data_IF_944924752835
#
_entry.id   IF_944924752835
#
_cell.length_a   1.000
_cell.length_b   1.000
_cell.length_c   1.000
_cell.angle_alpha   90.00
_cell.angle_beta   90.00
_cell.angle_gamma   90.00
#
_symmetry.space_group_name_H-M   'P 1'
#
loop_
_entity.id
_entity.type
_entity.pdbx_description
1 polymer ?
#
# COMPACT_ATOMS: atom_id res chain seq x y z
N UNK A 1 70.43 -43.39 -71.41
CA UNK A 1 70.57 -44.30 -70.25
C UNK A 1 69.87 -43.60 -68.90
N UNK A 2 68.74 -44.90 -68.98
CA UNK A 2 68.44 -45.66 -68.03
C UNK A 2 67.97 -45.29 -66.48
N UNK A 3 67.09 -45.14 -65.71
CA UNK A 3 66.49 -46.09 -65.35
C UNK A 3 65.36 -45.82 -64.48
N UNK A 4 63.84 -45.96 -65.11
CA UNK A 4 63.14 -46.83 -63.63
C UNK A 4 62.90 -46.55 -62.63
N UNK A 5 61.47 -46.36 -63.21
CA UNK A 5 60.33 -46.57 -61.80
C UNK A 5 60.66 -47.41 -61.00
N UNK A 6 60.09 -46.91 -59.35
CA UNK A 6 58.88 -47.45 -59.05
C UNK A 6 57.70 -47.19 -58.11
N UNK A 7 56.56 -46.64 -58.61
CA UNK A 7 55.22 -46.98 -58.21
C UNK A 7 55.60 -47.23 -56.33
N UNK A 8 55.14 -45.88 -55.34
CA UNK A 8 54.46 -46.35 -54.67
C UNK A 8 53.11 -46.28 -53.97
N UNK A 9 52.28 -47.21 -53.96
CA UNK A 9 50.65 -47.49 -53.67
C UNK A 9 50.42 -46.23 -52.62
N UNK A 10 49.33 -45.60 -53.28
CA UNK A 10 48.21 -44.69 -52.33
C UNK A 10 47.91 -45.69 -51.49
N UNK A 11 48.05 -45.81 -50.16
CA UNK A 11 46.97 -46.54 -49.18
C UNK A 11 45.84 -46.03 -49.07
N UNK A 12 44.85 -46.61 -49.02
CA UNK A 12 43.39 -45.96 -48.78
C UNK A 12 43.29 -46.30 -47.52
N UNK A 13 43.48 -44.71 -46.83
CA UNK A 13 42.84 -44.81 -45.46
C UNK A 13 41.69 -44.82 -45.78
N UNK A 14 40.76 -45.49 -45.28
CA UNK A 14 39.59 -45.60 -44.89
C UNK A 14 38.78 -44.69 -43.91
N UNK A 15 38.81 -43.94 -43.52
CA UNK A 15 38.31 -43.25 -42.30
C UNK A 15 37.14 -44.60 -41.49
N UNK A 16 38.36 -44.78 -39.95
CA UNK A 16 37.54 -45.95 -39.26
C UNK A 16 36.06 -45.35 -38.91
N UNK A 17 35.10 -45.04 -39.14
CA UNK A 17 33.72 -45.16 -39.11
C UNK A 17 34.07 -45.34 -37.37
N UNK A 18 34.01 -44.87 -36.74
CA UNK A 18 33.35 -44.85 -35.70
C UNK A 18 32.14 -45.26 -34.79
N UNK A 19 31.53 -46.57 -34.86
CA UNK A 19 30.20 -46.96 -35.03
C UNK A 19 30.08 -46.50 -33.49
N UNK A 20 29.88 -45.49 -32.79
CA UNK A 20 29.21 -44.93 -31.37
C UNK A 20 27.91 -45.72 -31.34
N UNK A 21 27.97 -46.29 -30.31
CA UNK A 21 26.26 -47.19 -29.88
C UNK A 21 25.28 -46.09 -30.01
N UNK A 22 24.21 -45.88 -30.98
CA UNK A 22 22.99 -45.33 -31.21
C UNK A 22 22.94 -45.49 -29.45
N UNK A 23 22.82 -45.99 -28.70
CA UNK A 23 21.99 -45.90 -27.40
C UNK A 23 22.78 -44.94 -26.71
N UNK A 24 24.63 -44.56 -27.21
CA UNK A 24 25.18 -43.54 -25.93
C UNK A 24 24.50 -42.04 -26.48
N UNK A 25 24.40 -42.17 -27.57
CA UNK A 25 23.95 -40.57 -28.47
C UNK A 25 22.57 -40.09 -28.17
N UNK A 26 21.60 -41.26 -28.27
CA UNK A 26 20.10 -40.95 -27.26
C UNK A 26 20.52 -41.15 -25.81
N UNK A 27 21.02 -41.59 -24.97
CA UNK A 27 21.44 -41.18 -24.02
C UNK A 27 22.06 -39.62 -23.17
N UNK A 28 22.76 -39.02 -24.40
CA UNK A 28 23.50 -38.01 -24.38
C UNK A 28 22.41 -37.28 -24.76
N UNK A 29 21.52 -37.07 -25.93
CA UNK A 29 20.32 -36.07 -26.04
C UNK A 29 19.33 -35.97 -24.99
N UNK A 30 19.18 -37.43 -24.24
CA UNK A 30 17.82 -37.42 -23.17
C UNK A 30 18.80 -36.86 -21.82
N UNK A 31 19.87 -36.11 -21.49
CA UNK A 31 20.57 -35.87 -20.53
C UNK A 31 20.61 -34.11 -20.40
N UNK A 32 20.57 -33.86 -22.09
CA UNK A 32 21.20 -32.64 -22.76
C UNK A 32 19.68 -31.62 -22.65
N UNK A 33 18.48 -32.56 -22.88
CA UNK A 33 17.10 -32.04 -22.57
C UNK A 33 16.70 -31.52 -21.20
N UNK A 34 17.00 -32.97 -20.03
CA UNK A 34 16.84 -32.53 -18.97
C UNK A 34 17.48 -32.09 -18.34
N UNK A 35 18.65 -31.38 -18.83
CA UNK A 35 19.60 -30.17 -18.37
C UNK A 35 19.21 -29.03 -18.30
N UNK A 36 18.64 -28.60 -19.68
CA UNK A 36 18.07 -27.27 -20.44
C UNK A 36 16.38 -26.98 -19.52
N UNK A 37 15.78 -28.13 -19.45
CA UNK A 37 14.29 -28.49 -18.44
C UNK A 37 14.77 -28.06 -17.46
N UNK A 38 16.06 -28.25 -16.46
CA UNK A 38 16.12 -28.20 -15.10
C UNK A 38 16.96 -26.61 -15.23
N UNK A 39 17.90 -26.10 -16.09
CA UNK A 39 18.18 -24.73 -16.31
C UNK A 39 17.24 -23.77 -16.21
N UNK A 40 16.06 -24.49 -16.87
CA UNK A 40 14.88 -22.79 -17.45
C UNK A 40 13.92 -22.91 -16.16
N UNK A 41 13.50 -24.48 -15.56
CA UNK A 41 12.96 -24.30 -14.65
C UNK A 41 13.55 -23.37 -13.04
N UNK A 42 15.04 -23.52 -13.15
CA UNK A 42 15.78 -23.03 -12.08
C UNK A 42 15.52 -21.15 -12.35
N UNK A 43 15.98 -20.70 -13.70
CA UNK A 43 15.90 -19.61 -14.25
C UNK A 43 14.43 -18.86 -13.86
N UNK A 44 13.43 -19.66 -13.66
CA UNK A 44 11.55 -19.44 -13.57
C UNK A 44 11.85 -19.51 -11.83
N UNK A 45 12.39 -19.83 -11.48
CA UNK A 45 11.92 -20.33 -9.74
C UNK A 45 12.94 -18.68 -9.51
N UNK A 46 14.11 -18.69 -9.58
CA UNK A 46 15.10 -17.49 -9.16
C UNK A 46 13.75 -16.10 -9.81
N UNK A 47 13.25 -15.76 -10.97
CA UNK A 47 12.60 -15.19 -11.19
C UNK A 47 11.32 -14.52 -10.49
N UNK A 48 10.59 -15.61 -9.67
CA UNK A 48 9.49 -16.26 -8.67
C UNK A 48 9.66 -15.86 -7.51
N UNK A 49 11.58 -16.05 -6.91
CA UNK A 49 11.67 -15.83 -6.18
C UNK A 49 12.14 -14.58 -5.34
N UNK A 50 12.77 -13.45 -6.66
CA UNK A 50 12.77 -12.11 -6.96
C UNK A 50 11.24 -11.55 -6.76
N UNK A 51 10.27 -12.00 -7.57
CA UNK A 51 9.31 -11.24 -7.27
C UNK A 51 8.47 -10.95 -5.82
N UNK A 52 8.79 -12.41 -5.69
CA UNK A 52 7.92 -12.53 -3.99
C UNK A 52 8.58 -11.83 -3.05
N UNK A 53 9.94 -11.39 -3.29
CA UNK A 53 10.83 -11.02 -2.15
C UNK A 53 10.07 -9.35 -2.49
N UNK A 54 10.31 -8.92 -3.67
CA UNK A 54 9.93 -7.44 -4.16
C UNK A 54 8.26 -6.91 -3.54
N UNK A 55 7.62 -8.26 -3.45
CA UNK A 55 6.06 -8.54 -3.12
C UNK A 55 6.13 -7.97 -1.60
N UNK A 56 6.55 -8.92 -0.78
CA UNK A 56 7.03 -9.40 0.57
C UNK A 56 7.29 -7.39 1.33
N UNK A 57 8.47 -7.16 0.74
CA UNK A 57 9.17 -5.98 1.45
C UNK A 57 8.07 -4.23 0.86
N UNK A 58 7.16 -4.94 -0.31
CA UNK A 58 6.18 -3.89 -0.08
C UNK A 58 5.18 -4.65 0.97
N UNK A 59 4.58 -5.43 1.10
CA UNK A 59 3.63 -6.11 1.85
C UNK A 59 3.97 -5.51 3.21
N UNK A 60 5.64 -5.34 3.72
CA UNK A 60 6.36 -4.66 5.06
C UNK A 60 5.89 -3.44 5.13
N UNK A 61 6.45 -2.89 4.01
CA UNK A 61 6.14 -1.10 4.48
C UNK A 61 5.31 -1.00 4.95
N UNK A 62 3.93 -1.14 3.73
CA UNK A 62 2.70 -1.14 4.24
C UNK A 62 2.33 -1.14 5.24
N UNK A 63 2.09 -2.49 6.14
CA UNK A 63 2.29 -2.85 7.37
C UNK A 63 2.69 -2.28 8.53
N UNK A 64 4.32 -1.67 8.15
CA UNK A 64 4.49 -1.02 8.78
C UNK A 64 4.21 0.90 8.74
N UNK A 65 3.76 0.53 7.99
CA UNK A 65 3.03 2.48 7.84
C UNK A 65 1.64 2.49 8.15
N UNK A 66 1.22 1.26 8.34
CA UNK A 66 -0.57 1.44 9.04
C UNK A 66 -0.69 0.84 10.40
N UNK A 67 0.99 0.37 11.22
CA UNK A 67 1.14 -0.83 12.06
C UNK A 67 0.08 -0.17 13.54
N UNK A 68 0.05 1.15 13.71
CA UNK A 68 -0.25 2.08 14.86
C UNK A 68 -1.62 2.31 13.99
N UNK A 69 -2.35 2.10 13.74
CA UNK A 69 -3.58 2.54 12.98
C UNK A 69 -4.85 1.93 13.73
N UNK A 70 -4.98 0.69 14.56
CA UNK A 70 -5.79 0.53 15.99
C UNK A 70 -5.48 1.54 17.06
N UNK A 71 -4.50 1.34 17.26
CA UNK A 71 -3.85 2.76 18.88
C UNK A 71 -4.60 4.08 18.26
N UNK A 72 -4.07 4.03 17.18
CA UNK A 72 -4.91 5.68 16.78
C UNK A 72 -6.00 5.79 16.69
N UNK A 73 -6.93 5.02 16.06
CA UNK A 73 -8.43 4.85 16.37
C UNK A 73 -8.95 4.65 17.63
N UNK A 74 -8.21 4.34 18.85
CA UNK A 74 -8.27 4.49 20.15
C UNK A 74 -8.32 5.90 20.63
N UNK A 75 -7.29 6.70 20.41
CA UNK A 75 -6.76 7.46 21.01
C UNK A 75 -7.54 8.73 20.14
N UNK A 76 -8.37 8.88 19.32
CA UNK A 76 -9.07 9.26 18.07
C UNK A 76 -10.23 9.36 19.53
N UNK A 77 -10.74 8.94 20.34
CA UNK A 77 -11.92 8.99 20.92
C UNK A 77 -11.48 10.00 22.14
N UNK A 78 -10.39 10.13 22.32
CA UNK A 78 -9.98 11.00 23.77
C UNK A 78 -9.68 12.25 22.60
N UNK A 79 -9.58 12.35 21.37
CA UNK A 79 -9.66 13.80 20.84
C UNK A 79 -11.15 14.31 20.66
N UNK A 80 -11.79 13.63 20.58
CA UNK A 80 -13.56 13.67 20.73
C UNK A 80 -14.35 14.22 21.46
N UNK A 81 -13.37 13.71 22.52
CA UNK A 81 -13.83 14.49 23.88
C UNK A 81 -12.99 15.89 24.50
N UNK A 82 -12.09 16.06 23.88
CA UNK A 82 -11.65 16.97 23.84
C UNK A 82 -12.42 18.31 22.80
N UNK A 83 -13.26 17.46 21.46
CA UNK A 83 -14.08 18.50 20.97
C UNK A 83 -15.12 18.81 21.55
N UNK A 84 -15.29 18.04 22.37
CA UNK A 84 -17.15 17.65 23.17
C UNK A 84 -16.89 18.47 24.33
N UNK A 85 -15.52 18.40 25.15
CA UNK A 85 -15.97 19.79 26.52
C UNK A 85 -15.57 20.96 26.16
N UNK A 86 -14.91 21.07 24.96
CA UNK A 86 -14.70 22.74 24.29
C UNK A 86 -15.91 23.39 23.54
N UNK A 87 -16.51 22.73 23.41
CA UNK A 87 -18.18 22.81 22.76
C UNK A 87 -19.40 23.00 23.50
N UNK A 88 -19.22 22.75 25.02
CA UNK A 88 -19.92 22.91 25.89
C UNK A 88 -19.32 24.46 27.37
N UNK A 89 -18.41 24.54 26.94
CA UNK A 89 -17.84 25.57 27.70
C UNK A 89 -18.45 26.77 27.81
N UNK A 90 -19.02 27.03 29.10
CA UNK A 90 -19.58 28.23 29.54
C UNK A 90 -19.32 29.78 28.55
N UNK A 91 -19.79 30.63 28.42
CA UNK A 91 -19.63 31.80 28.00
C UNK A 91 -19.10 33.00 29.59
N UNK A 92 -18.00 33.15 29.56
CA UNK A 92 -16.86 33.39 30.66
C UNK A 92 -16.63 34.58 30.47
N UNK A 93 -16.24 35.62 31.45
CA UNK A 93 -15.94 36.91 31.44
C UNK A 93 -14.17 36.91 31.36
N UNK A 94 -14.17 37.49 30.47
CA UNK A 94 -12.62 37.97 29.80
C UNK A 94 -11.71 37.70 31.06
N UNK A 95 -10.26 37.06 31.71
CA UNK A 95 -9.84 37.07 32.32
C UNK A 95 -10.10 36.15 33.38
N UNK A 96 -11.20 35.46 33.34
CA UNK A 96 -11.87 34.85 34.34
C UNK A 96 -10.70 33.47 34.58
N UNK A 97 -10.82 32.81 35.62
CA UNK A 97 -9.78 31.69 35.42
C UNK A 97 -10.08 30.19 34.92
N UNK A 98 -11.71 30.64 34.41
CA UNK A 98 -12.17 29.73 33.37
C UNK A 98 -12.27 29.75 32.46
N UNK A 99 -11.76 31.42 31.91
CA UNK A 99 -11.47 31.26 30.64
C UNK A 99 -9.53 30.61 30.76
N UNK A 100 -8.77 30.93 31.77
CA UNK A 100 -7.48 30.64 31.70
C UNK A 100 -7.67 28.98 31.76
N UNK A 101 -8.23 28.11 31.59
CA UNK A 101 -8.66 26.73 32.06
C UNK A 101 -8.81 26.39 30.56
N UNK A 102 -9.79 27.18 30.15
CA UNK A 102 -10.48 26.50 29.11
C UNK A 102 -8.96 26.84 27.51
N UNK A 103 -8.50 27.99 27.90
CA UNK A 103 -6.76 28.07 27.25
C UNK A 103 -6.04 27.12 27.07
N UNK A 104 -6.06 26.47 28.31
CA UNK A 104 -4.82 25.16 29.04
C UNK A 104 -5.35 24.65 27.58
N UNK A 105 -6.99 23.87 27.77
CA UNK A 105 -7.55 22.80 27.49
C UNK A 105 -7.20 23.03 25.75
N UNK A 106 -7.54 24.03 25.59
CA UNK A 106 -7.57 24.48 23.62
C UNK A 106 -6.18 24.07 23.22
N UNK A 107 -4.56 24.74 23.95
CA UNK A 107 -3.43 24.24 23.96
C UNK A 107 -3.44 22.95 23.53
N UNK A 108 -3.62 21.99 24.70
CA UNK A 108 -3.20 21.02 25.32
C UNK A 108 -4.33 20.11 23.95
N UNK A 109 -5.26 20.11 23.28
CA UNK A 109 -5.96 19.63 22.28
C UNK A 109 -5.24 20.42 20.72
N UNK A 110 -4.89 21.18 20.82
CA UNK A 110 -4.41 21.47 19.63
C UNK A 110 -2.85 20.87 18.79
N UNK A 111 -2.12 20.85 20.44
CA UNK A 111 -0.51 20.04 20.59
C UNK A 111 -0.98 18.26 20.22
N UNK A 112 -1.93 18.59 20.85
CA UNK A 112 -2.38 16.53 20.84
C UNK A 112 -2.68 16.53 19.16
N UNK A 113 -3.24 17.34 18.21
CA UNK A 113 -3.60 17.11 16.88
C UNK A 113 -2.42 17.41 15.90
N UNK A 114 -1.43 18.26 16.37
CA UNK A 114 0.01 18.92 15.74
C UNK A 114 0.73 17.19 16.19
N UNK A 115 0.63 16.88 16.81
CA UNK A 115 1.25 15.35 17.40
C UNK A 115 0.75 14.63 15.85
N UNK A 116 -0.95 14.29 15.85
CA UNK A 116 -1.04 13.39 15.17
C UNK A 116 -0.56 13.78 13.43
N UNK A 117 -0.41 15.24 13.40
CA UNK A 117 -0.16 15.46 11.92
C UNK A 117 1.09 15.15 11.34
N UNK A 118 2.45 15.18 12.53
CA UNK A 118 3.92 15.49 12.19
C UNK A 118 3.63 13.23 12.11
N UNK A 119 2.84 12.26 12.43
CA UNK A 119 2.53 11.12 12.17
C UNK A 119 1.91 10.63 11.11
N UNK A 120 1.53 11.77 10.05
CA UNK A 120 0.52 11.61 8.55
C UNK A 120 -0.91 11.28 9.25
N UNK A 121 -1.65 12.08 10.20
CA UNK A 121 -2.61 11.39 10.99
C UNK A 121 -3.42 13.07 10.82
N UNK A 122 -4.21 13.09 9.95
CA UNK A 122 -5.10 14.20 9.47
C UNK A 122 -6.65 14.75 9.72
N UNK A 123 -6.78 15.44 10.68
CA UNK A 123 -8.33 15.80 10.82
C UNK A 123 -8.84 16.17 9.76
N UNK A 124 -10.04 16.18 9.30
CA UNK A 124 -10.67 16.63 8.33
C UNK A 124 -12.21 17.18 8.79
N UNK A 125 -12.73 18.02 8.62
CA UNK A 125 -14.30 18.74 8.73
C UNK A 125 -14.82 19.34 7.55
N UNK A 126 -15.50 18.20 6.47
CA UNK A 126 -16.40 18.84 5.63
C UNK A 126 -17.49 19.48 5.23
N UNK A 127 -17.44 20.60 6.45
CA UNK A 127 -19.02 21.38 6.14
C UNK A 127 -19.38 21.96 5.39
N UNK A 128 -20.49 21.70 4.46
CA UNK A 128 -20.22 22.70 3.39
C UNK A 128 -19.98 21.83 2.03
N UNK A 129 -18.94 20.82 1.88
CA UNK A 129 -18.82 20.16 1.17
C UNK A 129 -19.64 19.00 0.60
N UNK A 130 -19.77 18.39 -0.91
CA UNK A 130 -20.34 17.33 -1.29
C UNK A 130 -20.07 15.67 -0.74
N UNK A 131 -20.70 15.32 -0.89
CA UNK A 131 -21.23 14.20 -0.06
C UNK A 131 -20.59 13.40 -0.65
N UNK A 132 -19.35 12.47 0.27
CA UNK A 132 -18.53 11.49 -0.71
C UNK A 132 -18.53 10.04 0.40
N UNK A 133 -18.87 9.01 -0.23
CA UNK A 133 -18.93 7.61 0.47
C UNK A 133 -18.02 7.43 0.87
N UNK A 134 -16.42 7.49 0.55
CA UNK A 134 -15.21 7.07 0.81
C UNK A 134 -15.03 7.92 2.22
N UNK A 135 -15.46 9.17 2.32
CA UNK A 135 -14.84 9.95 3.64
C UNK A 135 -15.58 10.30 4.76
N UNK A 136 -17.06 10.08 3.73
CA UNK A 136 -18.35 10.40 4.57
C UNK A 136 -19.42 9.62 5.29
N UNK A 137 -19.71 9.77 6.48
CA UNK A 137 -20.82 8.75 7.20
C UNK A 137 -22.15 9.38 7.15
N UNK A 138 -23.32 9.61 6.20
CA UNK A 138 -24.55 10.37 6.64
C UNK A 138 -25.06 9.70 7.86
N UNK A 139 -25.74 10.26 9.06
CA UNK A 139 -26.36 10.09 10.13
C UNK A 139 -27.82 10.25 9.99
N UNK A 140 -27.88 11.35 9.15
CA UNK A 140 -29.41 12.28 9.20
C UNK A 140 -29.59 13.10 7.76
N UNK A 141 -30.27 13.17 7.03
CA UNK A 141 -31.13 14.19 6.12
C UNK A 141 -31.64 15.28 7.18
N UNK A 142 -31.42 16.64 6.24
CA UNK A 142 -31.51 17.93 7.39
C UNK A 142 -32.20 18.75 5.84
N UNK A 143 -33.28 19.06 5.44
CA UNK A 143 -33.88 20.34 4.42
C UNK A 143 -33.32 21.45 4.93
N UNK A 144 -32.54 21.89 4.04
CA UNK A 144 -31.45 23.16 4.06
C UNK A 144 -31.56 23.95 2.67
N UNK A 145 -31.95 25.55 2.97
CA UNK A 145 -32.38 26.42 1.85
C UNK A 145 -31.15 26.85 1.41
N UNK A 146 -29.85 26.87 2.58
CA UNK A 146 -29.07 27.72 2.48
C UNK A 146 -27.92 26.91 1.62
N UNK A 147 -27.95 25.55 1.64
CA UNK A 147 -26.94 24.48 1.33
C UNK A 147 -27.41 23.70 0.19
N UNK A 148 -26.80 23.30 -0.73
CA UNK A 148 -27.63 22.52 -2.10
C UNK A 148 -27.79 21.33 -1.51
N UNK A 149 -28.97 20.44 -2.21
CA UNK A 149 -29.09 19.31 -1.62
C UNK A 149 -27.61 17.90 -2.25
N UNK A 150 -27.51 17.29 -1.38
CA UNK A 150 -26.30 16.44 -1.36
C UNK A 150 -25.11 16.64 -0.80
N UNK A 151 -25.14 18.09 -0.63
CA UNK A 151 -24.03 18.43 0.35
C UNK A 151 -24.10 18.40 2.40
N UNK A 152 -23.00 18.75 2.87
CA UNK A 152 -22.74 18.36 4.04
C UNK A 152 -23.43 19.73 5.01
N UNK A 153 -24.77 19.69 5.59
CA UNK A 153 -25.02 20.56 6.18
C UNK A 153 -24.11 21.22 7.45
N UNK A 154 -23.96 19.71 8.85
CA UNK A 154 -23.14 19.79 9.63
C UNK A 154 -22.41 18.99 9.66
N UNK A 155 -20.85 18.78 10.58
CA UNK A 155 -20.40 18.16 10.88
C UNK A 155 -20.75 17.37 12.27
N UNK A 156 -20.98 15.81 12.63
CA UNK A 156 -21.06 15.49 14.00
C UNK A 156 -20.22 15.50 15.21
N UNK A 157 -19.03 14.57 13.95
CA UNK A 157 -17.83 13.93 14.26
C UNK A 157 -17.08 13.96 12.91
N UNK A 158 -16.00 14.78 13.51
CA UNK A 158 -14.82 14.70 12.44
C UNK A 158 -14.10 13.58 11.62
N UNK A 159 -13.80 13.46 10.67
CA UNK A 159 -13.31 12.51 10.19
C UNK A 159 -11.65 12.26 10.35
N UNK A 160 -10.96 11.23 10.12
CA UNK A 160 -9.63 11.47 10.67
C UNK A 160 -9.13 10.63 9.26
N UNK A 161 -7.99 10.60 8.64
CA UNK A 161 -7.29 10.26 7.38
C UNK A 161 -6.07 9.34 8.14
N UNK A 162 -5.28 8.80 7.94
CA UNK A 162 -3.69 8.44 8.18
C UNK A 162 -3.31 8.05 6.58
N UNK A 163 -2.46 9.67 6.21
CA UNK A 163 -1.75 9.15 4.67
C UNK A 163 -2.84 9.39 3.32
N UNK A 164 -2.98 8.10 3.24
CA UNK A 164 -3.80 8.02 1.70
C UNK A 164 -4.84 7.42 2.41
N UNK A 165 -4.86 6.60 3.36
CA UNK A 165 -6.02 6.07 4.04
C UNK A 165 -6.86 6.58 5.54
N UNK A 166 -8.14 5.92 4.79
CA UNK A 166 -9.36 6.71 5.99
C UNK A 166 -8.89 6.01 7.13
N UNK A 167 -8.90 6.29 8.56
CA UNK A 167 -8.87 5.45 9.91
C UNK A 167 -10.49 5.70 10.26
N UNK A 168 -11.61 6.79 10.30
CA UNK A 168 -12.91 6.84 10.45
C UNK A 168 -13.71 8.02 9.85
N UNK A 169 -14.28 7.99 9.06
CA UNK A 169 -15.46 8.84 8.10
C UNK A 169 -15.81 9.76 9.22
N UNK A 170 -15.78 10.85 8.44
CA UNK A 170 -16.45 12.11 9.08
C UNK A 170 -18.76 12.02 9.29
N UNK A 171 -18.51 11.50 10.26
CA UNK A 171 -20.26 11.26 10.45
C UNK A 171 -20.65 12.76 10.40
N UNK A 172 -21.66 12.90 9.58
CA UNK A 172 -22.53 13.90 8.99
C UNK A 172 -23.77 14.36 8.85
N UNK A 173 -24.40 14.89 8.74
CA UNK A 173 -25.98 15.46 8.28
C UNK A 173 -25.55 15.78 6.62
N UNK A 174 -26.56 15.68 6.03
CA UNK A 174 -26.74 15.71 4.67
C UNK A 174 -27.70 16.35 4.41
N UNK A 175 -27.62 17.47 3.41
CA UNK A 175 -28.73 18.59 2.89
C UNK A 175 -29.88 17.19 2.05
N UNK A 176 -31.06 17.43 2.46
CA UNK A 176 -32.36 16.62 1.64
C UNK A 176 -32.45 17.53 0.63
N UNK A 177 -33.00 17.09 -0.77
CA UNK A 177 -34.08 17.74 -1.65
C UNK A 177 -35.30 18.28 -0.92
N UNK A 178 -35.37 19.16 -0.54
CA UNK A 178 -36.54 19.94 0.07
C UNK A 178 -37.57 19.57 -1.22
#
# INVERSE_FOLDING_TARGET
MTHEDPSLSAQDVTPENQNVPDEGVEEITALRARLETAEADRLRALADRENTIKRMDREKAEALKFAVAGFVKDLLTVADTFDQALSHVPTSEAGSPVETFVTGITMTAKQMLSTLEKHGIVKYNPAGEAFDHNLHQAMLEEPSDAIPPGHIVRVIQAGYRMHDRVLRPALVTVSAQG
#
